data_IF_696453218358
#
_entry.id   IF_696453218358
#
_cell.length_a   1.000
_cell.length_b   1.000
_cell.length_c   1.000
_cell.angle_alpha   90.00
_cell.angle_beta   90.00
_cell.angle_gamma   90.00
#
_symmetry.space_group_name_H-M   'P 1'
#
loop_
_entity.id
_entity.type
_entity.pdbx_description
1 polymer ?
#
# COMPACT_ATOMS: atom_id res chain seq x y z
N UNK A 1 15.45 -22.41 -17.45
CA UNK A 1 16.23 -21.97 -18.38
C UNK A 1 14.99 -21.90 -19.59
N UNK A 2 14.92 -21.13 -20.44
CA UNK A 2 15.51 -19.43 -20.69
C UNK A 2 15.64 -18.19 -20.28
N UNK A 3 16.37 -17.94 -19.89
CA UNK A 3 17.10 -16.07 -19.55
C UNK A 3 16.82 -15.03 -20.64
N UNK A 4 15.59 -14.72 -20.73
CA UNK A 4 15.57 -13.30 -21.69
C UNK A 4 16.41 -12.48 -21.09
N UNK A 5 17.54 -11.88 -21.78
CA UNK A 5 18.31 -10.78 -21.34
C UNK A 5 17.82 -9.73 -22.71
N UNK A 6 18.02 -8.72 -22.06
CA UNK A 6 17.94 -7.68 -23.03
C UNK A 6 18.77 -6.31 -21.78
N UNK A 7 19.63 -6.36 -22.86
CA UNK A 7 21.01 -5.45 -22.44
C UNK A 7 20.48 -3.20 -23.08
N UNK A 8 20.59 -2.83 -22.32
CA UNK A 8 20.73 -1.37 -23.12
C UNK A 8 20.94 -0.15 -22.16
N UNK A 9 21.69 0.71 -22.45
CA UNK A 9 22.60 1.83 -21.47
C UNK A 9 22.33 3.26 -20.80
N UNK A 10 22.75 3.27 -20.05
CA UNK A 10 23.21 4.76 -19.19
C UNK A 10 22.14 5.54 -19.11
N UNK A 11 21.43 6.07 -18.21
CA UNK A 11 21.44 7.66 -18.01
C UNK A 11 21.05 7.66 -16.79
N UNK A 12 21.57 8.27 -15.53
CA UNK A 12 20.91 8.91 -14.23
C UNK A 12 21.12 10.17 -14.52
N UNK A 13 20.03 10.79 -14.19
CA UNK A 13 20.40 11.89 -13.62
C UNK A 13 19.13 12.50 -12.03
N UNK A 14 19.34 12.97 -11.16
CA UNK A 14 18.28 13.36 -9.84
C UNK A 14 17.10 13.77 -10.65
N UNK A 15 16.16 14.08 -10.04
CA UNK A 15 14.86 14.56 -10.04
C UNK A 15 13.51 13.59 -9.47
N UNK A 16 13.75 14.09 -7.74
CA UNK A 16 12.51 13.39 -7.19
C UNK A 16 11.24 14.26 -7.66
N UNK A 17 10.60 14.25 -8.34
CA UNK A 17 9.15 15.17 -8.76
C UNK A 17 8.22 14.55 -8.94
N UNK A 18 7.26 14.53 -8.59
CA UNK A 18 5.68 14.21 -8.86
C UNK A 18 5.55 12.73 -9.33
N UNK A 19 6.31 11.96 -10.06
CA UNK A 19 5.54 10.54 -10.27
C UNK A 19 6.59 9.33 -10.09
N UNK A 20 6.23 8.80 -8.62
CA UNK A 20 6.71 7.34 -8.04
C UNK A 20 5.23 6.57 -7.59
N UNK A 21 4.67 5.47 -7.53
CA UNK A 21 4.02 4.98 -6.92
C UNK A 21 2.11 4.53 -7.43
N UNK A 22 2.54 5.04 -8.73
CA UNK A 22 0.93 4.14 -9.69
C UNK A 22 1.94 2.61 -10.11
N UNK A 23 1.34 1.21 -10.04
CA UNK A 23 1.98 0.36 -10.94
C UNK A 23 1.78 0.60 -12.24
N UNK A 24 0.85 1.68 -12.69
CA UNK A 24 0.97 1.74 -13.95
C UNK A 24 0.39 3.06 -14.29
N UNK A 25 1.52 3.61 -15.30
CA UNK A 25 0.96 5.05 -15.94
C UNK A 25 -0.17 5.18 -16.49
N UNK A 26 -1.31 6.41 -17.03
CA UNK A 26 -1.81 6.59 -17.54
C UNK A 26 -1.73 6.03 -18.98
N UNK A 27 -0.76 5.95 -19.36
CA UNK A 27 -0.46 5.32 -21.14
C UNK A 27 -0.50 3.89 -20.87
N UNK A 28 -0.82 3.27 -19.71
CA UNK A 28 -0.14 1.63 -19.64
C UNK A 28 1.21 1.22 -19.91
N UNK A 29 2.02 2.05 -19.94
CA UNK A 29 3.14 1.97 -19.73
C UNK A 29 3.53 1.33 -18.14
N UNK A 30 4.35 0.11 -18.50
CA UNK A 30 4.77 -0.34 -16.74
C UNK A 30 6.12 1.02 -16.19
N UNK A 31 5.99 1.24 -14.99
CA UNK A 31 7.14 1.84 -14.82
C UNK A 31 8.48 1.24 -14.48
N UNK A 32 9.42 1.95 -15.29
CA UNK A 32 10.57 0.68 -15.59
C UNK A 32 10.62 0.44 -14.30
N UNK A 33 10.99 -0.95 -14.69
CA UNK A 33 11.82 -2.09 -13.48
C UNK A 33 12.88 -2.02 -13.08
N UNK A 34 13.13 -1.60 -11.75
CA UNK A 34 14.33 -1.01 -11.02
C UNK A 34 15.36 -2.48 -11.54
N UNK A 35 16.50 -2.36 -12.41
CA UNK A 35 17.04 -3.21 -13.08
C UNK A 35 17.94 -4.43 -12.50
N UNK A 36 17.33 -3.76 -10.95
CA UNK A 36 18.12 -4.83 -9.90
C UNK A 36 17.03 -5.42 -9.33
N UNK A 37 17.03 -6.93 -8.93
CA UNK A 37 15.63 -7.67 -8.21
C UNK A 37 15.82 -7.39 -7.05
N UNK A 38 14.70 -7.22 -6.25
CA UNK A 38 14.59 -6.54 -4.77
C UNK A 38 14.56 -8.16 -4.28
N UNK A 39 15.90 -8.06 -2.96
CA UNK A 39 15.99 -9.04 -2.33
C UNK A 39 14.87 -9.46 -1.01
N UNK A 40 13.96 -10.16 -1.01
CA UNK A 40 12.92 -10.40 -0.21
C UNK A 40 13.34 -11.53 0.99
N UNK A 41 13.47 -11.31 2.14
CA UNK A 41 13.83 -12.58 3.46
C UNK A 41 12.21 -12.92 3.90
N UNK A 42 12.18 -13.70 4.44
CA UNK A 42 11.75 -14.33 5.61
C UNK A 42 11.98 -14.88 6.46
N UNK A 43 13.33 -15.52 6.63
CA UNK A 43 14.03 -15.67 7.84
C UNK A 43 15.08 -14.84 7.97
N UNK A 44 15.51 -14.42 9.40
CA UNK A 44 16.90 -14.23 8.93
C UNK A 44 17.85 -15.33 8.97
N UNK A 45 18.09 -16.58 8.79
CA UNK A 45 18.60 -17.47 8.23
C UNK A 45 19.51 -17.27 6.71
N UNK A 46 18.13 -17.00 5.88
CA UNK A 46 18.21 -16.75 4.82
C UNK A 46 19.11 -15.50 4.39
N UNK A 47 19.63 -14.56 5.38
CA UNK A 47 20.14 -13.81 5.24
C UNK A 47 22.02 -14.45 5.45
N UNK A 48 22.50 -14.57 4.54
CA UNK A 48 23.71 -15.12 4.76
C UNK A 48 24.67 -13.89 4.07
N UNK A 49 26.04 -14.00 4.73
CA UNK A 49 26.98 -12.89 4.22
C UNK A 49 26.83 -11.49 4.11
N UNK A 50 25.67 -11.41 4.79
CA UNK A 50 25.80 -9.14 5.02
C UNK A 50 26.57 -8.51 5.98
N UNK A 51 27.90 -7.80 4.88
CA UNK A 51 28.78 -7.31 5.48
C UNK A 51 28.49 -5.81 6.23
N UNK A 52 27.16 -5.44 6.42
CA UNK A 52 26.50 -4.37 7.44
C UNK A 52 25.23 -4.21 6.23
N UNK A 53 24.43 -3.01 6.72
CA UNK A 53 23.41 -2.50 6.33
C UNK A 53 22.86 -1.46 6.76
N UNK A 54 22.12 -0.50 6.60
CA UNK A 54 21.27 0.80 7.14
C UNK A 54 20.01 0.06 7.29
N UNK A 55 19.51 -0.43 8.57
CA UNK A 55 17.91 -0.54 9.07
C UNK A 55 16.98 0.60 9.41
N UNK A 56 16.09 0.26 8.71
CA UNK A 56 14.72 0.45 9.09
C UNK A 56 13.45 -0.88 9.82
N UNK A 57 13.30 -0.34 10.69
CA UNK A 57 12.04 -1.30 11.33
C UNK A 57 10.69 -0.56 11.16
N UNK A 58 9.36 -1.34 10.74
CA UNK A 58 8.57 -1.12 11.10
C UNK A 58 7.21 -1.84 10.52
N UNK A 59 6.15 -1.78 10.30
CA UNK A 59 4.92 -2.31 9.95
C UNK A 59 4.35 -1.68 8.45
N UNK A 60 5.08 -0.34 8.05
CA UNK A 60 4.90 0.20 6.69
C UNK A 60 3.42 -0.29 6.36
N UNK A 61 2.74 -0.19 7.29
CA UNK A 61 0.74 -0.13 6.70
C UNK A 61 0.64 1.15 5.51
N UNK A 62 0.66 0.15 4.90
CA UNK A 62 0.18 1.65 3.29
C UNK A 62 1.04 2.40 3.08
N UNK A 63 2.46 2.08 3.15
CA UNK A 63 3.63 3.15 2.71
C UNK A 63 3.42 4.98 2.60
N UNK A 64 2.76 5.37 3.68
CA UNK A 64 2.65 6.26 3.05
C UNK A 64 3.12 7.87 3.05
N UNK A 65 3.42 8.86 2.93
CA UNK A 65 4.37 10.31 2.65
C UNK A 65 5.41 10.05 3.86
N UNK A 66 4.79 9.48 5.24
CA UNK A 66 5.98 9.29 6.44
C UNK A 66 6.61 8.83 6.51
N UNK A 67 6.34 7.10 5.79
CA UNK A 67 7.04 6.20 5.36
C UNK A 67 7.61 6.11 4.09
N UNK A 68 7.74 7.32 2.72
CA UNK A 68 8.90 7.35 1.98
C UNK A 68 9.21 8.71 2.38
N UNK A 69 9.29 9.76 2.90
CA UNK A 69 10.46 10.13 3.83
C UNK A 69 11.56 9.50 4.88
N UNK A 70 11.26 8.33 5.17
CA UNK A 70 11.81 7.71 6.23
C UNK A 70 12.60 7.06 5.31
N UNK A 71 12.39 6.12 4.30
CA UNK A 71 13.14 5.17 3.46
C UNK A 71 13.86 6.17 2.19
N UNK A 72 13.87 7.11 2.10
CA UNK A 72 14.47 8.43 1.30
C UNK A 72 15.78 8.57 2.24
N UNK A 73 15.78 8.61 3.64
CA UNK A 73 16.70 8.85 4.58
C UNK A 73 17.70 7.42 4.51
N UNK A 74 17.12 6.54 4.77
CA UNK A 74 17.41 5.16 4.56
C UNK A 74 18.39 5.16 3.63
N UNK A 75 17.22 5.08 2.30
CA UNK A 75 18.35 4.83 0.89
C UNK A 75 19.96 5.91 0.61
N UNK A 76 19.62 6.58 1.51
CA UNK A 76 20.31 8.16 1.05
C UNK A 76 21.90 7.73 2.29
N UNK A 77 21.70 6.89 3.02
CA UNK A 77 22.54 7.03 4.23
C UNK A 77 22.96 6.05 3.96
N UNK A 78 22.59 4.58 3.42
CA UNK A 78 22.79 3.54 2.89
C UNK A 78 24.06 3.78 1.88
N UNK A 79 23.33 4.15 0.56
CA UNK A 79 24.58 5.03 -0.04
C UNK A 79 25.56 5.67 0.20
N UNK A 80 25.75 6.29 1.08
CA UNK A 80 26.61 7.14 1.94
C UNK A 80 27.65 6.29 2.25
N UNK A 81 27.52 5.04 2.80
CA UNK A 81 28.07 3.86 3.62
C UNK A 81 28.44 3.09 2.91
N UNK A 82 27.90 3.12 1.57
CA UNK A 82 28.51 1.82 0.98
C UNK A 82 27.79 0.63 1.07
N UNK A 83 27.09 0.57 1.57
CA UNK A 83 26.08 -0.86 2.22
C UNK A 83 24.59 -1.01 1.81
N UNK A 84 23.71 -2.16 1.86
CA UNK A 84 22.94 -2.23 1.35
C UNK A 84 21.66 -1.19 2.17
N UNK A 85 20.62 -0.98 2.06
CA UNK A 85 19.74 -0.60 2.72
C UNK A 85 18.70 -1.53 3.00
N UNK A 86 18.19 -2.00 4.53
CA UNK A 86 17.07 -3.06 4.60
C UNK A 86 16.10 -2.41 5.47
N UNK A 87 14.97 -2.80 5.07
CA UNK A 87 13.79 -2.46 5.74
C UNK A 87 13.34 -4.42 6.60
N UNK A 88 12.68 -4.08 7.84
CA UNK A 88 12.64 -5.15 8.58
C UNK A 88 11.07 -4.69 8.87
N UNK A 89 10.10 -5.71 8.12
CA UNK A 89 8.49 -5.90 8.53
C UNK A 89 7.84 -6.96 8.71
N UNK A 90 6.93 -6.82 9.29
CA UNK A 90 6.56 -7.87 10.14
C UNK A 90 5.19 -8.19 9.32
N UNK A 91 4.90 -9.47 8.97
CA UNK A 91 3.61 -10.93 9.13
C UNK A 91 3.39 -11.56 9.39
N UNK A 92 2.34 -12.17 9.89
CA UNK A 92 1.39 -11.25 10.02
C UNK A 92 1.82 -9.63 10.81
N UNK A 93 0.68 -9.04 10.89
CA UNK A 93 1.04 -7.55 11.07
C UNK A 93 0.71 -8.33 13.11
N UNK A 94 1.78 -7.11 13.96
CA UNK A 94 1.81 -8.05 14.96
C UNK A 94 0.40 -7.87 15.85
N UNK A 95 -0.21 -6.61 15.95
CA UNK A 95 -1.57 -6.26 16.17
C UNK A 95 -2.52 -7.71 16.38
N UNK A 96 -2.57 -8.23 15.18
CA UNK A 96 -3.29 -9.73 14.96
C UNK A 96 -3.03 -11.10 16.15
N UNK A 97 -1.88 -10.99 16.63
CA UNK A 97 -1.40 -11.91 17.56
C UNK A 97 -1.36 -11.51 18.59
N UNK A 98 -1.40 -10.24 19.32
CA UNK A 98 -1.35 -9.71 20.37
C UNK A 98 -3.22 -9.39 21.06
N UNK A 99 -3.63 -8.79 19.60
CA UNK A 99 -5.18 -8.26 20.70
C UNK A 99 -5.66 -8.76 18.36
N UNK A 100 -6.00 -9.97 18.15
CA UNK A 100 -6.98 -10.22 17.32
C UNK A 100 -8.23 -9.49 16.89
N UNK A 101 -8.93 -9.30 17.97
CA UNK A 101 -10.43 -8.60 17.76
C UNK A 101 -10.10 -6.84 17.84
N UNK A 102 -9.05 -6.59 17.98
CA UNK A 102 -8.85 -5.28 17.84
C UNK A 102 -7.69 -4.58 16.97
N UNK A 103 -7.20 -5.74 16.21
CA UNK A 103 -5.99 -5.47 14.86
C UNK A 103 -6.76 -4.84 14.16
N UNK A 104 -6.13 -3.36 13.92
CA UNK A 104 -6.88 -2.37 12.69
C UNK A 104 -6.88 -3.28 11.43
N UNK A 105 -7.48 -3.22 10.74
CA UNK A 105 -7.55 -3.89 9.12
C UNK A 105 -6.45 -2.97 8.31
N UNK A 106 -5.78 -3.74 7.45
CA UNK A 106 -4.22 -3.21 6.86
C UNK A 106 -4.51 -2.51 6.00
N UNK A 107 -3.91 -1.46 5.76
CA UNK A 107 -4.20 -0.21 4.41
C UNK A 107 -3.37 -1.02 3.40
N UNK A 108 -2.75 -1.70 3.44
CA UNK A 108 -2.24 -2.96 2.13
C UNK A 108 -2.05 -3.78 2.23
N UNK A 109 -1.94 -4.75 1.14
CA UNK A 109 -1.67 -6.40 0.92
C UNK A 109 -0.02 -6.55 0.89
N UNK A 110 1.15 -7.41 1.63
CA UNK A 110 2.02 -8.15 1.80
C UNK A 110 2.56 -7.85 0.64
N UNK A 111 2.34 -8.11 -0.69
CA UNK A 111 2.88 -8.14 -1.73
C UNK A 111 2.77 -7.05 -2.59
N UNK A 112 2.06 -6.22 -2.30
CA UNK A 112 2.21 -4.30 -2.25
C UNK A 112 2.76 -3.77 -1.94
N UNK A 113 2.77 -3.88 -0.63
CA UNK A 113 3.92 -3.18 0.60
C UNK A 113 4.99 -3.79 -0.13
N UNK A 114 5.62 -4.83 -0.31
CA UNK A 114 6.61 -5.12 -0.94
C UNK A 114 7.58 -4.87 -2.28
N UNK A 115 6.06 -4.45 -3.29
CA UNK A 115 6.32 -3.37 -4.46
C UNK A 115 6.73 -2.19 -4.05
N UNK A 116 5.72 -1.86 -3.28
CA UNK A 116 6.16 -0.17 -2.47
C UNK A 116 7.31 0.26 -1.96
N UNK A 117 7.73 -0.62 -1.48
CA UNK A 117 9.16 -0.38 -0.67
C UNK A 117 10.16 -0.38 -1.87
N UNK A 118 10.12 -1.29 -2.81
CA UNK A 118 10.92 -1.58 -3.61
C UNK A 118 10.80 -0.33 -4.99
N UNK A 119 9.81 0.19 -4.94
CA UNK A 119 9.60 1.21 -5.95
C UNK A 119 10.26 2.59 -5.00
N UNK A 120 10.08 2.47 -3.59
CA UNK A 120 10.61 3.51 -2.66
C UNK A 120 12.18 3.54 -2.69
N UNK A 121 12.94 2.58 -3.37
CA UNK A 121 14.68 2.25 -3.74
C UNK A 121 15.08 1.21 -3.05
N UNK A 122 14.18 0.78 -1.72
CA UNK A 122 14.92 -0.17 -0.74
C UNK A 122 15.24 -1.34 -1.76
N UNK A 123 16.33 -2.03 -1.23
CA UNK A 123 17.85 -3.10 -1.66
C UNK A 123 16.93 -4.70 -1.03
N UNK A 124 16.49 -4.55 0.03
CA UNK A 124 16.55 -5.71 0.95
C UNK A 124 15.13 -5.71 2.04
N UNK A 125 14.34 -6.23 2.01
CA UNK A 125 13.30 -6.34 2.85
C UNK A 125 13.29 -7.73 3.14
N UNK A 126 13.44 -8.01 4.89
CA UNK A 126 13.24 -9.15 5.74
C UNK A 126 11.50 -8.77 6.60
N UNK A 127 11.04 -9.66 5.83
CA UNK A 127 9.79 -9.94 6.09
C UNK A 127 9.54 -10.79 7.76
N UNK A 128 9.88 -10.32 8.54
CA UNK A 128 10.38 -11.02 9.51
C UNK A 128 9.02 -11.71 10.56
N UNK A 129 8.72 -13.15 10.71
CA UNK A 129 7.67 -13.55 11.20
C UNK A 129 7.17 -13.45 12.66
N UNK A 130 6.07 -13.03 12.21
CA UNK A 130 5.04 -12.44 13.79
C UNK A 130 5.28 -13.65 14.48
N UNK A 131 5.98 -14.04 15.25
CA UNK A 131 5.52 -14.85 16.46
C UNK A 131 5.93 -14.93 18.36
N UNK A 132 5.28 -15.92 18.85
CA UNK A 132 5.45 -15.76 20.23
C UNK A 132 6.65 -15.14 20.74
N UNK A 133 7.90 -15.75 19.88
CA UNK A 133 9.15 -14.95 20.36
C UNK A 133 9.19 -13.95 20.47
N UNK A 134 9.17 -13.07 19.07
CA UNK A 134 9.07 -12.17 18.61
C UNK A 134 8.79 -11.30 19.32
N UNK A 135 7.26 -11.63 20.00
CA UNK A 135 6.56 -10.63 20.53
C UNK A 135 7.19 -10.57 22.32
N UNK A 136 7.62 -11.69 22.64
CA UNK A 136 8.44 -11.59 24.32
C UNK A 136 9.49 -10.91 24.19
N UNK A 137 10.35 -10.43 23.41
CA UNK A 137 11.89 -9.52 23.65
C UNK A 137 11.98 -8.99 24.00
N UNK A 138 12.65 -8.54 24.72
CA UNK A 138 13.10 -7.04 25.02
C UNK A 138 13.64 -6.25 24.13
N UNK A 139 13.08 -5.06 24.16
CA UNK A 139 14.01 -4.06 23.36
C UNK A 139 15.60 -4.21 23.15
N UNK A 140 16.12 -4.56 24.33
CA UNK A 140 17.49 -5.34 24.38
C UNK A 140 18.17 -6.27 23.80
N UNK A 141 16.76 -7.94 23.76
CA UNK A 141 17.40 -8.91 22.70
C UNK A 141 17.02 -8.23 21.68
N UNK A 142 15.80 -7.54 20.90
CA UNK A 142 15.54 -7.45 19.71
C UNK A 142 16.91 -6.34 18.76
N UNK A 143 17.36 -5.68 19.56
CA UNK A 143 18.47 -4.53 19.24
C UNK A 143 19.70 -5.61 19.50
N UNK A 144 20.21 -5.79 20.34
CA UNK A 144 21.24 -7.49 19.85
C UNK A 144 21.24 -8.38 19.54
N UNK A 145 20.31 -9.14 19.09
CA UNK A 145 20.40 -10.28 18.91
C UNK A 145 19.87 -9.96 17.28
N UNK A 146 19.06 -9.06 16.75
CA UNK A 146 18.48 -8.88 15.65
C UNK A 146 19.09 -7.86 14.89
N UNK A 147 19.10 -6.64 15.50
CA UNK A 147 19.67 -5.19 14.89
C UNK A 147 21.48 -5.78 14.59
N UNK A 148 21.95 -5.68 15.74
CA UNK A 148 23.60 -6.13 15.90
C UNK A 148 24.02 -7.40 15.51
N UNK A 149 23.53 -8.51 15.91
CA UNK A 149 24.60 -9.64 15.58
C UNK A 149 24.27 -9.98 13.91
N UNK A 150 23.06 -10.30 13.85
CA UNK A 150 22.49 -11.00 12.38
C UNK A 150 22.19 -9.88 11.70
N UNK A 151 21.65 -8.66 11.51
CA UNK A 151 22.03 -7.53 10.73
C UNK A 151 23.05 -6.56 10.45
N UNK A 152 23.53 -6.58 11.04
CA UNK A 152 25.25 -6.08 11.56
C UNK A 152 25.14 -4.14 11.33
N UNK A 153 23.83 -3.92 11.58
CA UNK A 153 23.51 -2.62 11.45
C UNK A 153 24.74 -1.70 11.81
N UNK A 154 24.64 -0.60 10.71
CA UNK A 154 25.66 0.04 10.50
C UNK A 154 25.28 1.46 11.26
N UNK A 155 23.96 1.89 10.63
CA UNK A 155 22.87 2.94 10.82
C UNK A 155 21.55 2.32 11.27
N UNK A 156 20.90 3.02 11.74
CA UNK A 156 19.17 2.67 11.85
C UNK A 156 18.71 4.25 11.63
N UNK A 157 17.41 3.93 11.10
CA UNK A 157 16.88 5.14 10.89
C UNK A 157 15.05 4.81 11.06
N UNK A 158 15.33 5.68 11.96
CA UNK A 158 13.26 5.52 12.50
C UNK A 158 12.85 6.96 13.05
N UNK A 159 11.47 6.73 12.93
CA UNK A 159 10.70 8.12 13.16
C UNK A 159 10.79 8.32 14.60
N UNK A 160 10.09 9.65 15.47
CA UNK A 160 10.30 10.18 16.28
C UNK A 160 9.54 9.07 17.41
N UNK A 161 8.45 8.79 16.84
CA UNK A 161 7.40 7.78 17.69
C UNK A 161 7.33 6.38 17.38
N UNK A 162 9.22 5.98 17.09
CA UNK A 162 9.35 4.66 16.90
C UNK A 162 9.35 3.54 18.33
N UNK A 163 8.59 2.52 18.48
CA UNK A 163 8.62 2.02 19.43
C UNK A 163 8.98 0.38 19.36
N UNK A 164 9.77 -0.45 19.92
CA UNK A 164 10.09 -1.36 19.60
C UNK A 164 10.25 -2.50 21.06
N UNK A 165 10.38 -3.44 21.32
CA UNK A 165 10.39 -4.88 21.91
C UNK A 165 9.08 -5.09 22.73
N UNK A 166 8.93 -5.97 23.49
CA UNK A 166 7.71 -6.26 24.70
C UNK A 166 7.35 -5.49 25.27
N UNK A 167 5.74 -5.14 24.90
CA UNK A 167 5.34 -4.09 25.62
C UNK A 167 5.02 -2.71 24.94
N UNK A 168 5.91 -2.82 23.48
CA UNK A 168 6.15 -1.10 23.03
C UNK A 168 7.24 -0.12 24.25
N UNK A 169 8.23 -1.62 24.56
CA UNK A 169 9.09 -0.59 26.22
C UNK A 169 10.04 0.12 25.76
N UNK A 170 10.44 -0.24 24.70
CA UNK A 170 11.75 0.55 23.78
C UNK A 170 11.08 1.60 22.61
N UNK A 171 12.03 3.17 23.11
CA UNK A 171 11.67 3.94 22.48
C UNK A 171 12.98 4.56 21.80
N UNK A 172 12.95 5.56 20.95
CA UNK A 172 13.81 6.69 20.31
C UNK A 172 14.61 6.41 21.24
N UNK A 173 14.49 6.88 22.48
CA UNK A 173 15.69 7.48 23.28
C UNK A 173 16.33 6.22 23.90
N UNK A 174 15.75 5.10 24.59
CA UNK A 174 16.52 3.66 24.22
C UNK A 174 17.23 3.50 23.37
N UNK A 175 16.48 3.56 21.86
CA UNK A 175 17.11 3.31 21.00
C UNK A 175 18.69 4.24 20.42
N UNK A 176 18.94 5.21 20.50
CA UNK A 176 19.45 6.34 20.50
C UNK A 176 21.21 5.56 21.60
N UNK A 177 20.77 5.49 22.85
CA UNK A 177 21.59 5.36 23.88
C UNK A 177 22.22 4.17 23.49
N UNK A 178 21.37 2.82 23.04
CA UNK A 178 22.13 1.66 22.61
C UNK A 178 22.70 1.73 21.78
N UNK A 179 22.48 2.16 20.19
CA UNK A 179 23.24 2.95 19.24
C UNK A 179 24.69 3.47 19.72
N UNK A 180 24.36 5.13 20.54
CA UNK A 180 25.72 5.07 21.12
C UNK A 180 26.61 4.12 21.42
N UNK A 181 26.21 3.31 22.27
CA UNK A 181 27.32 2.29 23.51
C UNK A 181 27.74 1.42 21.97
N UNK A 182 27.04 1.21 20.97
CA UNK A 182 27.61 0.01 19.92
C UNK A 182 28.23 1.07 18.62
N UNK A 183 28.58 2.61 19.04
CA UNK A 183 28.93 2.33 17.51
C UNK A 183 28.26 2.51 15.98
N UNK A 184 26.64 2.52 16.31
CA UNK A 184 26.07 2.57 15.16
C UNK A 184 25.27 4.03 15.18
N UNK A 185 24.87 4.51 14.09
CA UNK A 185 24.34 5.95 13.82
C UNK A 185 22.49 6.06 13.76
N UNK A 186 22.30 6.57 14.42
CA UNK A 186 21.19 6.48 14.72
C UNK A 186 20.04 8.01 14.34
N UNK A 187 19.60 7.71 12.81
CA UNK A 187 19.03 8.71 12.40
C UNK A 187 17.60 8.79 12.82
N UNK A 188 16.88 10.01 13.16
CA UNK A 188 15.31 10.30 13.34
C UNK A 188 15.20 11.29 12.64
N UNK A 189 14.12 10.43 11.71
CA UNK A 189 13.09 11.33 10.58
C UNK A 189 12.37 12.11 11.12
N UNK A 190 11.96 13.26 11.00
CA UNK A 190 10.62 14.26 11.68
C UNK A 190 9.60 13.88 11.09
N UNK A 191 8.70 13.77 11.15
CA UNK A 191 6.93 13.00 10.96
C UNK A 191 6.58 14.32 9.74
N UNK A 192 5.98 14.05 8.84
CA UNK A 192 5.58 14.44 7.34
C UNK A 192 4.43 14.89 8.15
N UNK A 193 4.01 16.06 7.64
CA UNK A 193 2.79 16.89 8.32
C UNK A 193 1.57 16.80 6.64
N UNK A 194 0.34 16.62 7.24
CA UNK A 194 -0.60 16.74 6.49
C UNK A 194 -1.75 17.73 6.76
N UNK A 195 -1.94 18.97 6.67
CA UNK A 195 -2.54 19.89 7.44
C UNK A 195 -2.61 20.21 8.72
N UNK A 196 -1.01 20.60 8.78
CA UNK A 196 -0.34 20.82 10.49
C UNK A 196 -0.33 19.55 11.40
N UNK A 197 -1.15 18.25 10.88
CA UNK A 197 -1.31 17.31 11.67
C UNK A 197 -0.26 16.31 11.13
N UNK A 198 0.22 15.44 12.06
CA UNK A 198 1.49 14.17 11.34
C UNK A 198 0.50 13.04 10.51
N UNK A 199 1.29 12.60 9.67
CA UNK A 199 0.43 11.47 8.79
C UNK A 199 0.73 10.43 9.22
N UNK A 200 -0.07 9.78 9.67
CA UNK A 200 0.02 8.23 9.87
C UNK A 200 -1.07 7.23 9.89
N UNK A 201 -0.94 5.83 9.47
CA UNK A 201 -1.63 4.60 8.90
C UNK A 201 -3.07 4.84 9.95
N UNK A 202 -3.02 4.78 11.25
CA UNK A 202 -4.40 5.45 11.78
C UNK A 202 -4.83 6.32 11.49
N UNK A 203 -4.33 7.73 10.66
CA UNK A 203 -5.33 9.09 10.19
C UNK A 203 -6.13 8.34 8.88
N UNK A 204 -5.07 8.05 8.32
CA UNK A 204 -5.34 7.16 7.06
C UNK A 204 -6.63 6.08 6.83
N UNK A 205 -6.68 5.32 8.12
CA UNK A 205 -7.84 4.58 8.23
C UNK A 205 -9.00 5.11 7.95
N UNK A 206 -9.01 6.05 9.55
CA UNK A 206 -9.62 7.24 10.07
C UNK A 206 -9.85 8.00 8.61
N UNK A 207 -9.44 8.45 7.79
CA UNK A 207 -10.06 9.18 6.80
C UNK A 207 -10.91 8.08 5.46
N UNK A 208 -10.36 6.56 5.64
CA UNK A 208 -11.13 6.26 4.50
C UNK A 208 -12.60 5.80 5.33
N UNK A 209 -12.08 5.76 6.49
CA UNK A 209 -13.56 5.34 7.28
C UNK A 209 -14.78 6.51 6.99
N UNK A 210 -14.38 7.12 7.08
CA UNK A 210 -15.31 8.61 7.56
C UNK A 210 -15.59 9.41 5.64
N UNK A 211 -14.93 8.52 4.47
CA UNK A 211 -15.26 8.84 3.32
C UNK A 211 -14.44 10.22 2.80
N UNK A 212 -13.43 10.46 3.80
CA UNK A 212 -12.63 11.42 3.31
C UNK A 212 -11.26 10.95 2.07
N UNK A 213 -11.77 10.37 0.69
CA UNK A 213 -11.02 9.95 0.39
C UNK A 213 -9.64 10.93 -0.44
N UNK A 214 -10.18 11.86 -0.34
CA UNK A 214 -9.07 12.79 -1.18
C UNK A 214 -8.12 12.90 0.23
N UNK A 215 -8.18 13.13 1.05
CA UNK A 215 -6.96 13.00 2.03
C UNK A 215 -6.38 12.08 2.64
N UNK A 216 -6.69 11.30 2.54
CA UNK A 216 -6.04 9.34 2.72
C UNK A 216 -5.13 9.51 1.49
N UNK A 217 -5.35 9.85 0.22
CA UNK A 217 -4.92 9.75 -1.25
C UNK A 217 -3.71 10.94 -1.16
N UNK A 218 -4.14 11.85 -0.57
CA UNK A 218 -2.62 12.90 -0.33
C UNK A 218 -2.22 12.62 0.62
N UNK A 219 -2.38 11.63 1.80
CA UNK A 219 -1.74 11.38 3.08
C UNK A 219 -0.54 9.94 2.36
N UNK A 220 -1.19 9.33 1.65
CA UNK A 220 -0.76 7.92 0.65
C UNK A 220 0.62 8.18 -0.31
N UNK A 221 0.22 9.76 -0.74
CA UNK A 221 0.93 10.00 -2.33
C UNK A 221 0.25 9.55 -3.54
N UNK A 222 -0.98 8.85 -3.34
CA UNK A 222 -1.68 7.94 -4.42
C UNK A 222 -2.79 7.26 -3.78
N UNK A 223 -3.80 6.93 -4.99
CA UNK A 223 -4.68 6.69 -4.93
C UNK A 223 -4.56 5.33 -4.02
N UNK A 224 -5.66 5.15 -3.24
CA UNK A 224 -6.24 3.94 -1.99
C UNK A 224 -5.98 2.90 -2.96
N UNK A 225 -5.77 2.10 -2.84
CA UNK A 225 -5.58 0.32 -3.39
C UNK A 225 -6.30 -1.10 -2.55
N UNK A 226 -6.75 -1.74 -3.03
CA UNK A 226 -7.31 -2.83 -2.83
C UNK A 226 -7.27 -4.08 -3.27
N UNK A 227 -7.64 -5.23 -3.20
CA UNK A 227 -7.43 -6.14 -3.80
C UNK A 227 -8.45 -7.66 -3.25
N UNK A 228 -9.23 -8.10 -4.40
CA UNK A 228 -10.16 -9.45 -4.13
C UNK A 228 -10.36 -10.23 -4.98
N UNK A 229 -10.93 -11.09 -4.51
CA UNK A 229 -10.99 -12.49 -5.25
C UNK A 229 -12.13 -12.22 -6.02
N UNK A 230 -12.56 -12.38 -7.11
CA UNK A 230 -13.59 -12.59 -8.17
C UNK A 230 -14.27 -13.52 -8.01
N UNK A 231 -15.59 -13.48 -7.17
CA UNK A 231 -16.54 -14.56 -6.78
C UNK A 231 -18.15 -13.88 -7.75
N UNK A 232 -18.86 -15.52 -8.27
CA UNK A 232 -19.85 -15.50 -8.89
C UNK A 232 -20.66 -14.25 -7.53
N UNK A 233 -21.55 -13.79 -8.19
CA UNK A 233 -22.59 -12.92 -7.77
C UNK A 233 -23.94 -13.34 -8.53
N UNK A 234 -24.97 -12.57 -7.51
CA UNK A 234 -26.56 -12.25 -8.21
C UNK A 234 -26.58 -12.41 -9.29
N UNK A 235 -25.22 -11.81 -10.35
CA UNK A 235 -25.92 -11.97 -11.97
C UNK A 235 -26.88 -10.82 -12.03
N UNK A 236 -27.50 -9.53 -11.63
CA UNK A 236 -28.37 -8.48 -11.93
C UNK A 236 -27.84 -7.58 -12.74
N UNK A 237 -26.71 -7.07 -12.53
CA UNK A 237 -25.98 -5.92 -13.47
C UNK A 237 -25.83 -6.54 -14.26
N UNK A 238 -25.52 -7.98 -14.68
CA UNK A 238 -25.74 -7.98 -16.60
C UNK A 238 -26.93 -7.94 -17.09
N UNK A 239 -27.86 -8.43 -16.51
CA UNK A 239 -29.34 -8.26 -16.91
C UNK A 239 -29.97 -6.56 -17.37
N UNK A 240 -29.10 -5.90 -16.76
CA UNK A 240 -29.43 -4.06 -16.71
C UNK A 240 -28.44 -3.65 -17.87
N UNK A 241 -27.43 -4.26 -18.16
CA UNK A 241 -26.45 -3.91 -18.80
C UNK A 241 -25.06 -3.40 -18.08
N UNK A 242 -25.00 -3.86 -17.01
CA UNK A 242 -23.79 -3.26 -16.14
C UNK A 242 -23.49 -4.91 -15.25
N UNK A 243 -22.68 -5.27 -15.91
CA UNK A 243 -21.80 -6.76 -15.62
C UNK A 243 -21.06 -6.28 -14.81
N UNK A 244 -20.91 -6.57 -13.29
CA UNK A 244 -20.57 -6.36 -12.02
C UNK A 244 -19.76 -7.67 -11.73
N UNK A 245 -18.28 -7.10 -11.76
CA UNK A 245 -17.33 -8.25 -10.81
C UNK A 245 -17.44 -8.14 -9.17
N UNK A 246 -18.30 -8.93 -8.59
CA UNK A 246 -17.73 -9.39 -7.56
C UNK A 246 -16.90 -10.06 -6.52
N UNK A 247 -16.13 -9.18 -5.68
CA UNK A 247 -15.25 -8.77 -4.52
C UNK A 247 -15.41 -9.60 -3.34
N UNK A 248 -14.66 -10.88 -2.55
CA UNK A 248 -14.60 -11.08 -1.51
C UNK A 248 -13.46 -11.39 -0.95
N UNK A 249 -12.73 -12.20 -0.14
CA UNK A 249 -11.57 -12.53 0.66
C UNK A 249 -10.75 -10.95 0.47
N UNK A 250 -11.25 -9.91 0.56
CA UNK A 250 -10.25 -8.34 0.50
C UNK A 250 -9.25 -8.22 1.83
N UNK A 251 -8.27 -8.26 1.69
CA UNK A 251 -7.16 -8.45 2.81
C UNK A 251 -7.23 -6.78 3.47
N UNK A 252 -7.73 -6.16 2.72
CA UNK A 252 -7.18 -4.48 3.21
C UNK A 252 -8.47 -4.05 4.16
N UNK A 253 -8.21 -2.92 4.76
CA UNK A 253 -9.23 -2.06 5.23
C UNK A 253 -10.25 -1.40 3.45
N UNK A 254 -11.73 -1.58 3.83
CA UNK A 254 -13.10 -1.03 2.56
C UNK A 254 -12.61 0.17 3.30
N UNK A 255 -13.29 1.16 2.64
CA UNK A 255 -13.68 2.61 2.64
C UNK A 255 -14.78 2.77 3.57
N UNK A 256 -15.53 3.92 3.39
CA UNK A 256 -16.89 4.03 4.03
C UNK A 256 -17.98 3.67 3.29
N UNK A 257 -19.31 3.00 2.78
CA UNK A 257 -19.76 2.57 2.09
C UNK A 257 -20.48 3.56 1.31
N UNK A 258 -20.64 3.77 -0.24
CA UNK A 258 -21.33 4.51 -1.09
C UNK A 258 -20.94 3.90 -2.30
N UNK A 259 -20.92 4.48 -3.32
CA UNK A 259 -20.43 4.59 -4.68
C UNK A 259 -19.19 5.50 -5.07
N UNK A 260 -18.55 4.77 -5.56
CA UNK A 260 -17.06 5.57 -6.12
C UNK A 260 -17.02 5.39 -7.52
N UNK A 261 -16.15 6.30 -7.89
CA UNK A 261 -15.39 5.88 -9.31
C UNK A 261 -13.43 5.24 -8.78
N UNK A 262 -13.28 5.20 -9.52
CA UNK A 262 -12.51 3.80 -9.19
C UNK A 262 -11.32 3.50 -10.73
N UNK A 263 -10.03 2.94 -10.46
CA UNK A 263 -9.49 2.75 -11.58
C UNK A 263 -9.29 0.69 -10.90
N UNK A 264 -9.76 0.24 -12.65
CA UNK A 264 -8.98 -1.19 -12.01
C UNK A 264 -7.75 -1.47 -13.32
N UNK A 265 -6.24 -1.77 -12.66
CA UNK A 265 -5.38 -2.02 -13.63
C UNK A 265 -5.42 -3.47 -13.71
N UNK A 266 -5.54 -3.54 -15.12
CA UNK A 266 -6.05 -5.08 -15.85
C UNK A 266 -5.29 -5.75 -17.13
N UNK A 267 -4.21 -6.40 -17.44
CA UNK A 267 -3.42 -6.85 -18.60
C UNK A 267 -2.90 -5.55 -19.00
N UNK A 268 -1.97 -4.78 -18.30
CA UNK A 268 -1.34 -3.69 -18.70
C UNK A 268 -1.91 -2.48 -19.39
N UNK A 269 -3.27 -2.50 -18.71
CA UNK A 269 -4.17 -0.89 -19.34
C UNK A 269 -4.74 -0.66 -17.85
N UNK A 270 -5.46 0.49 -17.68
CA UNK A 270 -6.16 1.02 -16.97
C UNK A 270 -7.70 1.31 -17.41
N UNK A 271 -8.83 0.71 -16.81
CA UNK A 271 -9.87 0.78 -16.86
C UNK A 271 -10.99 1.48 -15.93
N UNK A 272 -11.62 2.22 -16.30
CA UNK A 272 -12.35 3.06 -15.67
C UNK A 272 -13.70 2.10 -14.94
N UNK A 273 -13.67 2.39 -13.82
CA UNK A 273 -14.60 1.86 -12.77
C UNK A 273 -15.93 2.12 -12.16
N UNK A 274 -17.00 1.99 -12.19
CA UNK A 274 -17.68 2.04 -10.96
C UNK A 274 -17.66 1.18 -9.94
N UNK A 275 -17.57 1.68 -8.49
CA UNK A 275 -17.46 0.58 -7.77
C UNK A 275 -18.59 0.99 -6.43
N UNK A 276 -19.16 -0.06 -6.14
CA UNK A 276 -20.27 -0.10 -5.30
C UNK A 276 -19.78 -0.95 -3.83
N UNK A 277 -20.16 -0.35 -2.46
CA UNK A 277 -19.35 -0.58 -1.40
C UNK A 277 -20.90 -0.70 -0.37
N UNK A 278 -21.69 -1.68 -0.09
CA UNK A 278 -22.30 -1.53 0.49
C UNK A 278 -23.47 -2.83 0.12
N UNK A 279 -24.68 -2.70 0.82
CA UNK A 279 -25.66 -3.48 0.68
C UNK A 279 -26.58 -3.14 -0.80
N UNK A 280 -27.56 -3.71 -1.20
CA UNK A 280 -28.55 -2.90 -2.23
C UNK A 280 -29.89 -3.47 -1.50
N UNK A 281 -30.20 -2.05 -0.97
CA UNK A 281 -31.36 -1.78 -0.34
C UNK A 281 -32.88 -1.80 -1.17
N UNK A 282 -32.23 -1.81 -2.74
CA UNK A 282 -33.28 -1.79 -3.61
C UNK A 282 -34.02 -3.01 -4.04
N UNK A 283 -32.47 -3.73 -3.78
CA UNK A 283 -33.14 -5.58 -3.38
C UNK A 283 -33.25 -5.73 -2.44
N UNK A 284 -33.71 -5.18 -1.21
CA UNK A 284 -33.48 -5.86 0.07
C UNK A 284 -32.42 -6.55 0.63
N UNK A 285 -31.57 -6.34 -0.07
CA UNK A 285 -30.19 -6.81 0.71
C UNK A 285 -29.29 -5.80 1.36
N UNK A 286 -28.86 -6.21 2.80
CA UNK A 286 -28.38 -5.74 3.82
C UNK A 286 -26.94 -5.92 4.03
N UNK A 287 -26.70 -6.73 3.27
CA UNK A 287 -25.05 -7.31 3.41
C UNK A 287 -24.23 -6.89 2.46
N UNK A 288 -23.46 -6.34 3.52
CA UNK A 288 -21.88 -5.54 2.82
C UNK A 288 -21.26 -6.06 1.31
N UNK A 289 -21.45 -5.63 0.28
CA UNK A 289 -21.10 -6.16 -1.18
C UNK A 289 -20.04 -5.60 -1.27
N UNK A 290 -19.20 -5.81 -2.23
CA UNK A 290 -18.01 -5.16 -3.34
C UNK A 290 -18.68 -5.55 -4.62
N UNK A 291 -18.94 -4.52 -5.28
CA UNK A 291 -19.39 -4.76 -6.86
C UNK A 291 -18.25 -4.18 -7.43
N UNK A 292 -17.97 -4.16 -8.32
CA UNK A 292 -17.03 -3.59 -9.45
C UNK A 292 -17.52 -3.57 -11.11
N UNK A 293 -17.83 -2.40 -11.29
CA UNK A 293 -18.73 -2.34 -12.48
C UNK A 293 -17.63 -2.14 -13.53
N UNK A 294 -16.73 -2.57 -14.27
CA UNK A 294 -15.24 -2.51 -15.53
C UNK A 294 -15.74 -1.90 -16.67
N UNK A 295 -16.28 -0.24 -16.91
CA UNK A 295 -16.38 0.31 -18.04
C UNK A 295 -15.60 -0.02 -19.43
N UNK A 296 -16.38 -0.68 -20.53
CA UNK A 296 -15.93 -0.96 -21.73
C UNK A 296 -14.75 -2.26 -21.32
N UNK A 297 -15.51 -3.17 -20.75
CA UNK A 297 -14.43 -4.57 -20.44
C UNK A 297 -15.35 -5.42 -20.91
N UNK A 298 -15.02 -6.58 -21.41
CA UNK A 298 -15.67 -7.55 -21.96
C UNK A 298 -14.22 -8.44 -21.83
N UNK A 299 -14.93 -10.10 -20.56
CA UNK A 299 -14.53 -10.91 -20.31
C UNK A 299 -14.54 -11.94 -19.28
N UNK A 300 -14.26 -12.76 -18.27
CA UNK A 300 -14.35 -13.65 -17.40
C UNK A 300 -13.19 -13.47 -16.41
N UNK A 301 -13.69 -12.98 -15.48
CA UNK A 301 -12.58 -12.82 -13.76
C UNK A 301 -12.69 -13.58 -13.15
N UNK A 302 -13.80 -14.39 -13.27
CA UNK A 302 -14.09 -15.34 -12.14
C UNK A 302 -13.02 -16.63 -11.82
N UNK A 303 -12.70 -15.99 -10.05
CA UNK A 303 -11.68 -16.80 -9.22
C UNK A 303 -9.78 -15.84 -9.41
N UNK A 304 -9.94 -14.98 -9.90
CA UNK A 304 -9.18 -14.31 -9.86
C UNK A 304 -8.71 -12.78 -9.14
N UNK A 305 -7.44 -12.71 -8.65
CA UNK A 305 -7.45 -11.68 -8.09
C UNK A 305 -7.82 -10.14 -8.79
N UNK A 306 -8.28 -9.83 -8.94
CA UNK A 306 -9.04 -7.85 -9.37
C UNK A 306 -8.24 -7.24 -8.17
N UNK A 307 -7.50 -6.07 -8.66
CA UNK A 307 -6.82 -5.16 -7.81
C UNK A 307 -8.01 -3.74 -8.46
N UNK A 308 -8.27 -3.18 -7.60
CA UNK A 308 -8.84 -1.87 -7.49
C UNK A 308 -8.55 -0.42 -6.98
N UNK A 309 -8.30 0.66 -7.45
CA UNK A 309 -7.84 1.62 -7.04
C UNK A 309 -9.46 2.86 -7.03
N UNK A 310 -9.76 3.34 -5.57
CA UNK A 310 -10.63 4.42 -5.63
C UNK A 310 -10.08 5.69 -5.54
N UNK A 311 -10.67 6.82 -6.72
CA UNK A 311 -10.18 7.89 -7.06
C UNK A 311 -11.14 9.01 -6.62
N UNK A 312 -12.45 9.11 -6.72
CA UNK A 312 -13.44 9.73 -5.61
C UNK A 312 -14.63 9.20 -5.47
N UNK A 313 -15.13 9.96 -4.20
CA UNK A 313 -16.45 9.17 -4.08
C UNK A 313 -17.81 9.83 -4.83
N UNK A 314 -18.15 9.47 -5.13
CA UNK A 314 -19.58 9.78 -5.93
C UNK A 314 -20.61 10.11 -4.75
N UNK A 315 -21.14 9.01 -4.26
CA UNK A 315 -22.67 9.38 -3.67
C UNK A 315 -22.59 8.27 -2.43
N UNK A 316 -23.95 8.54 -1.65
CA UNK A 316 -24.10 7.41 -0.67
C UNK A 316 -24.71 6.31 -1.35
N UNK A 317 -24.90 5.00 -0.81
CA UNK A 317 -25.96 4.08 -1.61
C UNK A 317 -27.67 4.50 -1.48
N UNK A 318 -28.49 4.00 -2.13
CA UNK A 318 -30.13 4.42 -1.66
C UNK A 318 -30.78 3.46 -2.47
N UNK A 319 -31.78 3.66 -1.72
CA UNK A 319 -33.11 2.57 -2.73
C UNK A 319 -34.15 3.62 -3.15
N UNK A 320 -33.84 2.89 -4.22
CA UNK A 320 -34.66 3.36 -5.84
C UNK A 320 -36.32 3.20 -5.53
N UNK A 321 -37.44 3.79 -6.27
CA UNK A 321 -38.41 3.35 -5.95
C UNK A 321 -39.38 2.45 -7.59
N UNK A 322 -38.02 2.67 -8.24
CA UNK A 322 -38.39 1.75 -9.98
C UNK A 322 -36.83 1.21 -10.28
N UNK A 323 -37.14 0.35 -11.05
CA UNK A 323 -35.71 -0.46 -11.76
C UNK A 323 -35.44 0.74 -12.63
N UNK A 324 -36.27 1.67 -13.73
CA UNK A 324 -35.92 2.58 -14.74
C UNK A 324 -35.31 3.89 -13.64
N UNK A 325 -35.48 4.42 -12.96
CA UNK A 325 -34.87 5.43 -11.46
C UNK A 325 -33.68 4.92 -11.58
N UNK A 326 -33.45 3.78 -10.89
CA UNK A 326 -32.01 3.03 -10.94
C UNK A 326 -31.48 3.15 -12.44
N UNK A 327 -31.48 2.83 -13.35
CA UNK A 327 -31.11 2.63 -14.42
C UNK A 327 -30.48 3.74 -14.81
N UNK A 328 -31.35 5.28 -15.26
CA UNK A 328 -31.30 6.46 -14.91
C UNK A 328 -29.63 6.98 -13.66
N UNK A 329 -30.02 6.37 -12.94
CA UNK A 329 -29.03 7.11 -11.77
C UNK A 329 -27.63 6.37 -12.46
N UNK A 330 -27.34 5.05 -12.64
CA UNK A 330 -26.34 4.19 -13.03
C UNK A 330 -25.56 4.88 -14.44
N UNK A 331 -26.32 5.08 -15.17
CA UNK A 331 -26.05 5.84 -16.24
C UNK A 331 -25.49 6.93 -15.94
N UNK A 332 -25.91 8.06 -15.58
CA UNK A 332 -25.26 9.63 -14.62
C UNK A 332 -23.92 8.83 -13.89
N UNK A 333 -23.78 8.22 -12.79
CA UNK A 333 -22.72 7.25 -12.29
C UNK A 333 -21.64 7.16 -13.50
N UNK A 334 -21.79 6.37 -14.51
CA UNK A 334 -20.79 6.00 -15.40
C UNK A 334 -20.28 7.12 -16.35
N UNK A 335 -21.15 8.47 -16.35
CA UNK A 335 -20.77 9.01 -17.04
C UNK A 335 -19.66 10.30 -15.93
N UNK A 336 -20.27 9.84 -14.95
CA UNK A 336 -19.33 10.79 -13.62
C UNK A 336 -18.23 10.31 -14.00
N UNK A 337 -17.80 8.77 -13.68
CA UNK A 337 -16.46 7.60 -13.98
C UNK A 337 -15.75 8.09 -14.96
N UNK A 338 -16.27 8.50 -15.97
CA UNK A 338 -15.77 9.18 -17.28
C UNK A 338 -15.17 9.87 -17.40
N UNK A 339 -15.96 10.75 -16.75
CA UNK A 339 -14.98 12.07 -16.67
C UNK A 339 -13.71 12.37 -15.53
N UNK A 340 -14.41 11.80 -14.84
CA UNK A 340 -13.10 11.46 -13.51
C UNK A 340 -12.13 10.66 -13.83
N UNK A 341 -11.80 9.93 -15.07
CA UNK A 341 -11.08 9.15 -15.38
C UNK A 341 -10.17 9.81 -16.20
N UNK A 342 -10.74 10.48 -17.16
CA UNK A 342 -10.30 11.27 -18.65
C UNK A 342 -9.42 12.67 -17.69
N UNK A 343 -9.93 12.87 -16.61
CA UNK A 343 -9.18 13.80 -15.61
C UNK A 343 -8.20 13.47 -14.95
N UNK A 344 -8.32 12.26 -14.40
CA UNK A 344 -6.98 11.66 -13.79
C UNK A 344 -5.91 10.85 -14.70
N UNK A 345 -6.18 10.50 -16.29
CA UNK A 345 -5.48 10.33 -16.94
C UNK A 345 -4.71 11.56 -17.66
N UNK A 346 -5.70 12.82 -17.91
CA UNK A 346 -4.79 13.69 -18.24
C UNK A 346 -3.77 14.35 -17.13
N UNK A 347 -4.17 14.51 -15.61
CA UNK A 347 -3.19 15.14 -14.79
C UNK A 347 -1.94 14.35 -14.53
N UNK A 348 -2.35 12.74 -14.94
CA UNK A 348 -0.92 12.04 -14.66
C UNK A 348 -0.02 12.08 -15.72
N UNK A 349 -0.33 12.44 -17.05
CA UNK A 349 -0.16 13.08 -17.80
C UNK A 349 0.97 13.93 -17.71
N UNK A 350 0.54 14.96 -17.64
CA UNK A 350 1.31 16.33 -16.62
C UNK A 350 2.27 16.56 -16.04
N UNK A 351 2.29 15.39 -14.70
CA UNK A 351 2.90 15.13 -13.90
C UNK A 351 4.41 14.57 -13.65
N UNK A 352 4.33 13.93 -15.25
CA UNK A 352 5.04 13.09 -16.21
C UNK A 352 5.82 14.01 -17.35
N UNK A 353 5.69 15.20 -17.53
CA UNK A 353 6.09 16.20 -18.19
C UNK A 353 6.85 17.56 -17.14
N UNK A 354 6.42 17.65 -16.25
CA UNK A 354 7.29 18.42 -15.61
C UNK A 354 8.45 17.78 -14.86
#
# INVERSE_FOLDING_TARGET
>A
MPVYNLEFSEFAPSGWSSCVLGQYTPSGAVIPERSAPVIIYRELDEIQDLKGCVVSVGNFDGVHRGHARLLDVLCQTAQKLGVPSLVVTFHPHPAFLLSPDRAPPPLTWLDRKLTLLSHAGVDRTLVYPTNQQLLEMSPEQFFQEILVTRLKARAIVEGADFRFGKDRAGDISLLKLMCSRQGIDCHVVPPVLFNEEPVSSSRIRQCLLDGKLRDATAMLGRPFRTVGRVVRGAGRGSHLGFPTANLNDVPTLLPREGIYAGIVPLQGRLYPAAISLGGNPTFEECQRKFEVYILDFTGNLYGHLLEVEFIEYLREIRRYESVDALIAQMNDDVSQVRTIFERYVAQAKSDRAA
#
